data_IF_516152584785
#
_entry.id   IF_516152584785
#
_cell.length_a   1.000
_cell.length_b   1.000
_cell.length_c   1.000
_cell.angle_alpha   90.00
_cell.angle_beta   90.00
_cell.angle_gamma   90.00
#
_symmetry.space_group_name_H-M   'P 1'
#
loop_
_entity.id
_entity.type
_entity.pdbx_description
1 polymer ?
#
# COMPACT_ATOMS: atom_id res chain seq x y z
N UNK A 1 2.98 -7.63 16.76
CA UNK A 1 2.72 -8.31 15.46
C UNK A 1 1.83 -8.12 14.40
N UNK A 2 2.30 -8.31 13.22
CA UNK A 2 1.40 -8.14 12.23
C UNK A 2 1.02 -9.30 11.84
N UNK A 3 -0.28 -9.58 11.68
CA UNK A 3 -1.30 -10.05 11.75
C UNK A 3 -1.10 -11.02 10.09
N UNK A 4 0.20 -11.25 9.68
CA UNK A 4 -0.02 -11.99 8.34
C UNK A 4 -0.40 -13.55 8.40
N UNK A 5 -0.59 -13.68 7.21
CA UNK A 5 -1.43 -15.41 6.82
C UNK A 5 0.18 -16.20 7.34
N UNK A 6 0.65 -16.34 6.88
CA UNK A 6 2.35 -16.60 6.64
C UNK A 6 2.93 -16.65 8.37
N UNK A 7 2.62 -15.75 9.31
CA UNK A 7 3.08 -15.67 10.40
C UNK A 7 1.65 -16.14 11.04
N UNK A 8 0.44 -16.31 10.93
CA UNK A 8 -0.21 -16.46 11.86
C UNK A 8 -0.77 -17.93 11.80
N UNK A 9 -0.21 -18.58 10.40
CA UNK A 9 -0.49 -20.48 10.43
C UNK A 9 0.85 -21.04 10.53
N UNK A 10 2.22 -20.01 10.90
CA UNK A 10 3.22 -20.52 10.69
C UNK A 10 4.02 -21.17 9.44
N UNK A 11 4.06 -20.78 8.89
CA UNK A 11 4.16 -20.99 7.05
C UNK A 11 5.68 -20.87 6.70
N UNK A 12 6.26 -19.89 7.81
CA UNK A 12 7.29 -19.47 6.86
C UNK A 12 7.23 -18.68 5.54
N UNK A 13 8.23 -19.34 4.71
CA UNK A 13 8.03 -18.62 3.29
C UNK A 13 7.71 -19.56 2.42
N UNK A 14 6.68 -20.42 2.52
CA UNK A 14 5.59 -21.37 2.12
C UNK A 14 4.97 -20.42 0.75
N UNK A 15 4.50 -19.22 1.46
CA UNK A 15 3.42 -18.46 0.53
C UNK A 15 4.52 -18.22 -0.77
N UNK A 16 5.34 -17.57 -0.53
CA UNK A 16 6.36 -16.80 -1.45
C UNK A 16 6.84 -17.77 -2.02
N UNK A 17 6.91 -19.26 -1.97
CA UNK A 17 7.73 -20.47 -2.33
C UNK A 17 6.00 -20.86 -3.98
N UNK A 18 5.02 -20.36 -3.27
CA UNK A 18 4.09 -20.66 -3.96
C UNK A 18 3.14 -19.46 -4.49
N UNK A 19 4.08 -18.42 -4.55
CA UNK A 19 3.76 -16.96 -5.58
C UNK A 19 2.26 -16.87 -5.18
N UNK A 20 1.82 -16.52 -3.47
CA UNK A 20 0.79 -16.42 -2.92
C UNK A 20 0.93 -15.18 -2.54
N UNK A 21 0.16 -13.79 -2.18
CA UNK A 21 0.42 -13.11 -1.92
C UNK A 21 0.13 -12.89 -0.09
N UNK A 22 1.28 -12.51 0.56
CA UNK A 22 0.85 -13.00 2.00
C UNK A 22 0.33 -11.64 2.28
N UNK A 23 -1.12 -11.72 2.71
CA UNK A 23 -1.69 -10.82 2.97
C UNK A 23 -1.80 -10.51 4.45
N UNK A 24 -2.29 -9.27 5.00
CA UNK A 24 -2.41 -8.55 6.43
C UNK A 24 -3.95 -9.30 6.64
N UNK A 25 -4.60 -9.90 7.79
CA UNK A 25 -5.92 -10.24 8.17
C UNK A 25 -6.41 -9.17 8.76
N UNK A 26 -5.69 -8.30 9.66
CA UNK A 26 -6.12 -6.85 10.39
C UNK A 26 -6.68 -5.69 9.50
N UNK A 27 -5.32 -5.29 8.44
CA UNK A 27 -5.55 -4.19 7.42
C UNK A 27 -5.59 -4.65 6.03
N UNK A 28 -6.25 -3.74 4.98
CA UNK A 28 -5.77 -3.97 4.07
C UNK A 28 -4.15 -3.33 3.25
N UNK A 29 -3.97 -4.53 2.03
CA UNK A 29 -2.90 -4.41 1.38
C UNK A 29 -2.98 -3.11 0.14
N UNK A 30 -2.02 -2.17 -0.19
CA UNK A 30 -2.19 -1.37 -1.28
C UNK A 30 -1.91 -1.83 -2.14
N UNK A 31 -2.51 -2.67 -2.54
CA UNK A 31 -2.30 -3.48 -4.45
C UNK A 31 -3.68 -3.31 -4.53
N UNK A 32 -3.75 -4.03 -5.60
CA UNK A 32 -5.18 -4.58 -6.73
C UNK A 32 -4.85 -5.77 -8.07
N UNK A 33 -6.12 -6.13 -8.40
CA UNK A 33 -5.99 -6.88 -9.22
C UNK A 33 -5.92 -6.13 -10.44
N UNK A 34 -5.27 -6.69 -10.96
CA UNK A 34 -4.26 -6.15 -12.73
C UNK A 34 -4.96 -6.62 -13.93
N UNK A 35 -5.87 -6.46 -14.72
CA UNK A 35 -6.39 -6.95 -15.78
C UNK A 35 -5.25 -7.70 -16.79
N UNK A 36 -4.34 -6.69 -17.11
CA UNK A 36 -3.11 -6.89 -18.08
C UNK A 36 -2.49 -8.07 -17.60
N UNK A 37 -2.68 -8.12 -16.18
CA UNK A 37 -1.84 -9.30 -15.33
C UNK A 37 -2.56 -10.61 -16.01
N UNK A 38 -3.71 -10.65 -15.60
CA UNK A 38 -5.13 -11.72 -15.78
C UNK A 38 -4.64 -12.15 -17.38
N UNK A 39 -4.59 -11.38 -18.38
CA UNK A 39 -4.23 -11.20 -20.12
C UNK A 39 -3.39 -12.48 -19.85
N UNK A 40 -1.94 -12.13 -19.13
CA UNK A 40 -0.53 -12.96 -19.12
C UNK A 40 -0.39 -13.67 -18.02
N UNK A 41 -1.45 -14.03 -17.28
CA UNK A 41 -1.12 -15.17 -16.19
C UNK A 41 -0.55 -16.45 -16.77
N UNK A 42 0.08 -17.31 -16.27
CA UNK A 42 -0.32 -18.87 -15.88
C UNK A 42 -0.81 -19.56 -15.53
N UNK A 43 -1.30 -19.03 -13.95
CA UNK A 43 -1.92 -19.55 -12.97
C UNK A 43 -3.11 -20.27 -13.55
N UNK A 44 -3.66 -21.47 -12.94
CA UNK A 44 -4.47 -22.19 -13.57
C UNK A 44 -5.76 -22.13 -13.33
N UNK A 45 -6.41 -21.41 -12.17
CA UNK A 45 -7.59 -20.58 -11.95
C UNK A 45 -7.82 -19.66 -12.97
N UNK A 46 -7.01 -18.92 -13.13
CA UNK A 46 -7.01 -17.24 -13.55
C UNK A 46 -6.80 -17.44 -15.15
N UNK A 47 -6.25 -18.65 -15.80
CA UNK A 47 -6.09 -18.84 -17.47
C UNK A 47 -7.36 -18.34 -18.11
N UNK A 48 -8.59 -18.79 -17.99
CA UNK A 48 -9.61 -18.41 -18.63
C UNK A 48 -10.51 -16.67 -17.88
N UNK A 49 -9.97 -15.94 -16.87
CA UNK A 49 -10.42 -14.83 -16.37
C UNK A 49 -10.90 -13.68 -17.18
N UNK A 50 -9.16 -13.11 -18.00
CA UNK A 50 -9.28 -12.61 -19.08
C UNK A 50 -10.26 -12.46 -19.34
N UNK A 51 -10.65 -13.51 -20.31
CA UNK A 51 -11.62 -14.13 -21.65
C UNK A 51 -13.42 -13.62 -20.42
N UNK A 52 -13.61 -13.93 -19.37
CA UNK A 52 -14.46 -14.25 -18.62
C UNK A 52 -14.93 -12.69 -18.28
N UNK A 53 -14.09 -11.92 -17.85
CA UNK A 53 -14.29 -10.37 -17.94
C UNK A 53 -14.99 -9.92 -19.31
N UNK A 54 -13.98 -9.81 -20.74
CA UNK A 54 -14.25 -9.35 -21.88
C UNK A 54 -15.72 -9.89 -22.17
N UNK A 55 -15.62 -10.96 -21.74
CA UNK A 55 -17.17 -11.37 -22.13
C UNK A 55 -18.63 -11.18 -21.60
N UNK A 56 -18.16 -10.97 -20.48
CA UNK A 56 -19.53 -9.69 -19.94
C UNK A 56 -19.51 -8.25 -20.35
N UNK A 57 -18.44 -7.60 -20.47
CA UNK A 57 -18.47 -6.42 -20.99
C UNK A 57 -18.79 -6.43 -22.32
N UNK A 58 -18.59 -7.19 -23.51
CA UNK A 58 -19.26 -7.66 -24.87
C UNK A 58 -20.41 -7.68 -24.72
N UNK A 59 -20.92 -8.24 -23.96
CA UNK A 59 -22.59 -8.56 -23.88
C UNK A 59 -23.46 -6.90 -22.96
N UNK A 60 -22.62 -6.32 -22.03
CA UNK A 60 -23.13 -5.05 -22.13
C UNK A 60 -22.98 -4.12 -23.13
N UNK A 61 -21.89 -4.18 -23.96
CA UNK A 61 -21.68 -3.10 -24.89
C UNK A 61 -22.64 -3.88 -25.82
N UNK A 62 -23.20 -5.03 -26.35
CA UNK A 62 -24.07 -5.48 -27.11
C UNK A 62 -25.48 -5.02 -26.65
N UNK A 63 -25.69 -4.87 -25.66
CA UNK A 63 -27.21 -4.27 -25.09
C UNK A 63 -27.70 -3.04 -25.42
N UNK A 64 -26.32 -2.14 -25.26
CA UNK A 64 -26.60 -0.87 -24.92
C UNK A 64 -26.16 -0.49 -26.58
N UNK A 65 -25.73 -1.80 -28.01
CA UNK A 65 -26.05 -1.03 -28.90
C UNK A 65 -27.47 -0.99 -29.11
N UNK A 66 -28.04 -2.38 -29.09
CA UNK A 66 -29.48 -2.44 -29.55
C UNK A 66 -30.24 -1.71 -28.51
N UNK A 67 -30.06 -0.99 -27.21
CA UNK A 67 -30.67 0.23 -26.74
C UNK A 67 -31.57 1.13 -27.77
N UNK A 68 -31.98 1.93 -27.50
CA UNK A 68 -32.27 2.55 -28.06
C UNK A 68 -33.01 4.03 -27.43
N UNK A 69 -32.99 3.99 -25.77
CA UNK A 69 -33.35 5.00 -24.85
C UNK A 69 -32.95 4.45 -23.48
N UNK A 70 -32.54 5.20 -22.90
CA UNK A 70 -32.03 4.83 -21.16
C UNK A 70 -33.53 4.38 -20.53
N UNK A 71 -34.62 4.35 -20.68
CA UNK A 71 -35.70 3.25 -20.21
C UNK A 71 -36.24 2.24 -20.72
N UNK A 72 -35.83 1.43 -21.97
CA UNK A 72 -35.79 0.45 -22.16
C UNK A 72 -34.84 -0.80 -22.00
N UNK A 73 -35.60 -2.20 -22.16
CA UNK A 73 -35.38 -3.51 -21.34
C UNK A 73 -34.01 -3.60 -21.77
N UNK A 74 -33.22 -3.42 -23.02
CA UNK A 74 -31.73 -3.64 -22.91
C UNK A 74 -31.01 -2.57 -21.98
N UNK A 75 -31.44 -1.58 -22.34
CA UNK A 75 -30.58 -0.65 -20.94
C UNK A 75 -30.90 -0.80 -19.97
N UNK A 76 -31.66 -0.94 -19.30
CA UNK A 76 -31.91 -1.81 -18.24
C UNK A 76 -30.91 -2.64 -17.74
N UNK A 77 -31.03 -3.88 -18.74
CA UNK A 77 -30.10 -5.04 -18.56
C UNK A 77 -29.13 -5.25 -18.41
N UNK A 78 -28.28 -4.19 -19.59
CA UNK A 78 -26.91 -3.29 -19.69
C UNK A 78 -26.17 -2.72 -17.70
N UNK A 79 -27.33 -2.06 -17.19
CA UNK A 79 -26.90 -1.65 -16.23
C UNK A 79 -26.71 -2.07 -14.77
N UNK A 80 -27.98 -3.28 -14.98
CA UNK A 80 -27.95 -4.43 -13.86
C UNK A 80 -27.07 -5.43 -14.20
N UNK A 81 -26.46 -5.95 -15.57
CA UNK A 81 -25.24 -6.70 -15.63
C UNK A 81 -24.16 -6.11 -14.91
N UNK A 82 -24.33 -4.66 -15.51
CA UNK A 82 -22.84 -3.70 -14.62
C UNK A 82 -22.79 -3.50 -13.13
N UNK A 83 -23.37 -4.52 -12.17
CA UNK A 83 -23.62 -4.43 -10.68
C UNK A 83 -22.59 -5.37 -10.04
N UNK A 84 -21.63 -4.58 -9.66
CA UNK A 84 -20.92 -5.38 -9.08
C UNK A 84 -20.32 -5.14 -7.79
N UNK A 85 -20.74 -5.23 -6.57
CA UNK A 85 -20.73 -4.78 -5.50
C UNK A 85 -19.07 -5.48 -4.95
N UNK A 86 -18.70 -5.07 -4.07
CA UNK A 86 -17.27 -5.54 -3.62
C UNK A 86 -17.50 -7.12 -3.14
N UNK A 87 -16.25 -7.49 -3.38
CA UNK A 87 -15.74 -8.83 -2.83
C UNK A 87 -14.87 -8.61 -1.58
N UNK A 88 -15.65 -8.91 -0.20
CA UNK A 88 -15.37 -9.18 1.12
C UNK A 88 -14.33 -10.45 1.26
N UNK A 89 -12.95 -9.88 1.67
CA UNK A 89 -12.26 -11.17 1.77
C UNK A 89 -10.92 -10.98 1.80
N UNK A 90 -10.47 -10.27 0.56
CA UNK A 90 -9.73 -10.20 -0.60
C UNK A 90 -8.20 -9.33 0.64
N UNK A 91 -8.29 -8.55 1.33
CA UNK A 91 -7.64 -7.74 1.63
C UNK A 91 -6.97 -6.93 1.46
N UNK A 92 -7.72 -6.42 0.01
CA UNK A 92 -6.76 -5.32 -0.82
C UNK A 92 -7.88 -3.93 -0.57
N UNK A 93 -7.07 -2.97 -0.68
CA UNK A 93 -7.50 -1.46 -0.84
C UNK A 93 -6.82 -0.28 -0.34
N UNK A 94 -7.10 0.84 -0.52
CA UNK A 94 -6.43 1.94 -0.39
C UNK A 94 -7.56 3.42 -0.20
N UNK A 95 -8.75 2.24 0.43
CA UNK A 95 -9.70 3.79 1.10
C UNK A 95 -9.06 3.44 2.45
N UNK A 96 -9.37 4.69 3.29
CA UNK A 96 -9.14 4.74 4.70
C UNK A 96 -10.81 4.19 5.52
N UNK A 97 -11.68 3.55 5.10
CA UNK A 97 -12.74 3.80 5.56
C UNK A 97 -13.13 2.19 5.43
N UNK A 98 -13.91 1.69 6.77
CA UNK A 98 -14.32 0.57 7.28
C UNK A 98 -15.18 -0.27 6.07
N UNK A 99 -15.78 0.00 5.00
CA UNK A 99 -16.12 -0.70 3.96
C UNK A 99 -15.93 -0.06 2.80
N UNK A 100 -15.47 -0.33 1.25
CA UNK A 100 -15.57 0.13 0.17
C UNK A 100 -17.07 -0.58 -0.33
N UNK A 101 -17.60 0.80 -0.76
CA UNK A 101 -18.83 0.49 -1.31
C UNK A 101 -19.22 0.08 -2.79
N UNK A 102 -18.06 -0.62 -3.52
CA UNK A 102 -17.93 -0.83 -4.70
C UNK A 102 -18.50 0.21 -5.70
N UNK A 103 -19.24 -0.05 -6.92
CA UNK A 103 -19.35 0.95 -7.88
C UNK A 103 -20.99 1.30 -7.58
N UNK A 104 -21.10 2.01 -6.53
CA UNK A 104 -22.46 2.41 -6.22
C UNK A 104 -23.76 3.32 -7.34
N UNK A 105 -24.72 3.31 -7.37
CA UNK A 105 -26.20 3.41 -8.25
C UNK A 105 -25.94 4.62 -9.19
N UNK A 106 -25.82 5.70 -9.11
CA UNK A 106 -25.55 6.98 -9.49
C UNK A 106 -24.37 6.67 -10.07
N UNK A 107 -23.03 6.01 -9.99
CA UNK A 107 -21.76 5.58 -10.33
C UNK A 107 -21.95 4.65 -11.42
N UNK A 108 -22.71 3.81 -11.28
CA UNK A 108 -23.26 2.82 -12.71
C UNK A 108 -24.05 3.72 -13.53
N UNK A 109 -24.93 4.19 -13.32
CA UNK A 109 -25.42 4.99 -13.78
C UNK A 109 -25.18 6.14 -14.96
N UNK A 110 -23.94 6.66 -14.16
CA UNK A 110 -22.95 7.43 -15.11
C UNK A 110 -22.45 6.37 -16.09
N UNK A 111 -21.51 5.75 -15.70
CA UNK A 111 -20.86 4.69 -16.51
C UNK A 111 -21.51 4.37 -17.86
N UNK A 112 -22.85 3.91 -17.67
CA UNK A 112 -23.44 2.74 -18.71
C UNK A 112 -24.47 3.89 -19.65
N UNK A 113 -24.48 5.53 -18.87
CA UNK A 113 -24.94 6.47 -20.20
C UNK A 113 -23.82 6.39 -20.80
N UNK A 114 -22.55 7.23 -20.21
CA UNK A 114 -21.40 7.47 -21.28
C UNK A 114 -21.02 6.18 -21.85
N UNK A 115 -21.15 4.87 -21.74
CA UNK A 115 -20.34 4.25 -22.75
C UNK A 115 -21.75 3.77 -23.42
N UNK A 116 -22.70 4.66 -23.29
CA UNK A 116 -23.87 4.11 -24.75
C UNK A 116 -23.61 5.19 -25.67
N UNK A 117 -23.61 6.56 -25.32
CA UNK A 117 -22.94 7.33 -26.15
C UNK A 117 -21.69 6.90 -26.62
N UNK A 118 -20.67 6.61 -26.43
CA UNK A 118 -19.13 6.20 -26.90
C UNK A 118 -20.19 5.10 -27.95
N UNK A 119 -20.43 3.87 -27.62
CA UNK A 119 -21.20 3.01 -28.30
C UNK A 119 -22.20 3.64 -29.40
N UNK A 120 -22.64 4.31 -29.12
CA UNK A 120 -23.71 5.26 -30.05
C UNK A 120 -22.74 6.12 -31.22
N UNK A 121 -21.75 6.22 -30.95
CA UNK A 121 -20.73 7.14 -32.02
C UNK A 121 -20.07 6.20 -32.82
N UNK A 122 -19.91 4.90 -32.23
CA UNK A 122 -19.22 3.74 -32.96
C UNK A 122 -17.98 3.06 -32.70
N UNK A 123 -17.77 3.29 -31.46
CA UNK A 123 -16.79 2.54 -30.92
C UNK A 123 -17.50 1.33 -29.78
N UNK A 124 -17.67 0.39 -29.76
CA UNK A 124 -18.26 -0.60 -29.21
C UNK A 124 -16.82 -1.50 -28.11
N UNK A 125 -15.90 -1.56 -28.77
CA UNK A 125 -14.90 -2.53 -27.49
C UNK A 125 -15.02 -2.66 -26.17
N UNK A 126 -15.16 -4.16 -26.23
CA UNK A 126 -15.72 -4.14 -24.22
C UNK A 126 -14.06 -3.47 -23.86
N UNK A 127 -12.80 -3.47 -24.10
CA UNK A 127 -11.90 -2.64 -23.57
C UNK A 127 -12.02 -1.11 -22.82
N UNK A 128 -13.24 -0.76 -23.32
CA UNK A 128 -14.16 0.79 -22.87
C UNK A 128 -14.23 0.58 -21.62
N UNK A 129 -14.38 -0.32 -20.64
CA UNK A 129 -14.87 -0.93 -19.63
C UNK A 129 -13.71 -1.41 -18.62
N UNK A 130 -12.82 -1.42 -19.30
CA UNK A 130 -11.36 -1.25 -18.86
C UNK A 130 -10.44 0.02 -18.12
N UNK A 131 -10.97 1.04 -19.24
CA UNK A 131 -10.19 1.79 -19.36
C UNK A 131 -11.32 3.13 -18.54
N UNK A 132 -12.75 2.89 -18.11
CA UNK A 132 -13.60 3.88 -17.59
C UNK A 132 -12.55 4.78 -16.28
N UNK A 133 -11.56 3.77 -15.46
CA UNK A 133 -11.17 4.91 -14.98
C UNK A 133 -10.79 6.38 -15.19
N UNK A 134 -10.36 5.87 -16.55
CA UNK A 134 -9.49 7.11 -16.91
C UNK A 134 -10.33 8.64 -17.56
N UNK A 135 -11.68 8.47 -17.66
CA UNK A 135 -12.76 9.40 -18.22
C UNK A 135 -14.00 9.44 -17.25
N UNK A 136 -13.98 8.74 -15.80
CA UNK A 136 -14.89 8.41 -15.15
C UNK A 136 -14.25 8.89 -13.83
N UNK A 137 -15.32 10.43 -13.27
CA UNK A 137 -15.00 10.79 -12.13
C UNK A 137 -15.04 9.82 -10.62
N UNK A 138 -14.78 9.99 -9.65
CA UNK A 138 -14.85 9.02 -8.80
C UNK A 138 -14.20 7.28 -9.06
N UNK A 139 -14.12 6.99 -10.41
CA UNK A 139 -13.72 5.51 -10.81
C UNK A 139 -12.05 5.76 -10.34
N UNK A 140 -11.73 4.96 -9.08
CA UNK A 140 -9.94 4.37 -8.80
C UNK A 140 -9.97 3.34 -8.81
N UNK A 141 -8.59 2.81 -9.05
CA UNK A 141 -8.49 1.33 -9.16
C UNK A 141 -9.03 0.35 -8.25
N UNK A 142 -9.09 0.96 -6.91
CA UNK A 142 -9.94 -0.02 -6.14
C UNK A 142 -11.22 -0.63 -6.54
N UNK A 143 -12.19 0.61 -7.27
CA UNK A 143 -13.59 0.13 -7.52
C UNK A 143 -13.42 -0.68 -9.03
N UNK A 144 -12.14 -0.37 -10.10
CA UNK A 144 -11.98 -1.38 -10.76
C UNK A 144 -11.40 -2.66 -10.40
N UNK A 145 -10.54 -2.80 -9.47
CA UNK A 145 -10.38 -4.42 -8.79
C UNK A 145 -11.34 -4.74 -8.37
N UNK A 146 -12.47 -3.95 -7.27
CA UNK A 146 -13.58 -4.59 -7.21
C UNK A 146 -14.48 -5.40 -8.20
N UNK A 147 -14.11 -4.65 -9.07
CA UNK A 147 -15.60 -4.79 -10.97
C UNK A 147 -14.64 -6.10 -10.75
N UNK A 148 -13.44 -6.41 -11.19
CA UNK A 148 -12.73 -7.66 -11.67
C UNK A 148 -12.95 -8.74 -11.26
N UNK A 149 -12.54 -8.42 -9.51
CA UNK A 149 -12.62 -9.32 -8.53
C UNK A 149 -14.07 -10.26 -8.06
N UNK A 150 -15.17 -9.29 -8.87
CA UNK A 150 -16.63 -9.68 -8.35
C UNK A 150 -16.58 -10.54 -9.59
N UNK A 151 -15.89 -10.49 -10.71
CA UNK A 151 -16.60 -11.44 -12.23
C UNK A 151 -15.82 -12.75 -12.04
N UNK A 152 -14.43 -12.56 -11.49
CA UNK A 152 -13.98 -13.67 -11.44
C UNK A 152 -13.88 -14.35 -9.93
N UNK A 153 -15.00 -14.07 -9.31
CA UNK A 153 -14.75 -14.22 -7.61
C UNK A 153 -14.61 -16.13 -7.46
N UNK A 154 -14.87 -16.71 -8.57
CA UNK A 154 -15.15 -18.26 -8.50
C UNK A 154 -13.66 -18.78 -8.85
N UNK A 155 -13.29 -17.93 -9.67
CA UNK A 155 -11.80 -18.25 -9.67
C UNK A 155 -10.90 -18.33 -8.55
N UNK A 156 -10.83 -16.96 -8.29
CA UNK A 156 -10.22 -16.66 -6.88
C UNK A 156 -10.65 -17.78 -5.42
N UNK A 157 -11.92 -18.02 -5.64
CA UNK A 157 -12.47 -18.94 -4.12
C UNK A 157 -11.57 -20.48 -5.03
N UNK A 158 -11.46 -20.84 -6.05
CA UNK A 158 -11.10 -21.63 -6.56
C UNK A 158 -9.53 -22.00 -5.98
N UNK A 159 -8.65 -20.90 -6.52
CA UNK A 159 -7.55 -20.78 -6.03
C UNK A 159 -6.87 -21.20 -4.58
N UNK A 160 -7.57 -20.01 -3.73
CA UNK A 160 -7.78 -20.04 -2.49
C UNK A 160 -8.40 -21.16 -1.78
N UNK A 161 -9.14 -22.44 -2.07
CA UNK A 161 -9.23 -23.80 -1.86
C UNK A 161 -7.87 -24.63 -2.14
N UNK A 162 -7.10 -24.28 -3.69
CA UNK A 162 -5.75 -25.34 -3.63
C UNK A 162 -4.92 -25.02 -2.48
N UNK A 163 -4.72 -23.50 -2.34
CA UNK A 163 -3.95 -22.88 -1.39
C UNK A 163 -4.36 -23.32 0.05
N UNK A 164 -5.43 -23.46 0.15
CA UNK A 164 -5.50 -24.34 1.81
C UNK A 164 -5.48 -25.59 1.65
N UNK A 165 -5.50 -26.28 0.44
CA UNK A 165 -5.30 -27.87 0.32
C UNK A 165 -3.64 -28.14 0.77
N UNK A 166 -2.72 -27.74 -0.26
CA UNK A 166 -1.50 -27.26 0.26
C UNK A 166 -1.07 -27.13 1.17
N UNK A 167 -1.37 -26.02 1.81
CA UNK A 167 -0.56 -25.72 3.04
C UNK A 167 -1.28 -26.40 3.90
N UNK A 168 -2.53 -27.25 4.10
CA UNK A 168 -2.93 -27.93 5.06
C UNK A 168 -4.13 -27.09 6.28
N UNK A 169 -4.08 -25.75 5.63
CA UNK A 169 -4.64 -24.89 6.42
C UNK A 169 -6.85 -25.20 6.32
N UNK A 170 -6.73 -26.15 7.51
CA UNK A 170 -8.12 -26.46 7.62
C UNK A 170 -8.60 -26.77 8.86
N UNK A 171 -9.88 -27.20 9.24
CA UNK A 171 -9.89 -27.40 10.69
C UNK A 171 -9.64 -28.57 11.21
N UNK A 172 -9.27 -29.54 10.82
CA UNK A 172 -8.43 -30.71 11.79
C UNK A 172 -7.17 -30.07 12.08
N UNK A 173 -6.38 -29.31 11.47
CA UNK A 173 -5.12 -28.20 11.79
C UNK A 173 -4.56 -27.49 12.45
N UNK A 174 -6.27 -26.68 12.73
CA UNK A 174 -6.30 -25.89 12.85
C UNK A 174 -7.71 -24.70 14.00
N UNK A 175 -8.00 -26.00 14.74
CA UNK A 175 -9.34 -26.02 15.26
C UNK A 175 -9.72 -24.86 15.83
N UNK A 176 -8.68 -24.19 16.81
CA UNK A 176 -8.94 -22.61 17.03
C UNK A 176 -9.58 -21.68 15.90
N UNK A 177 -9.72 -22.09 14.66
CA UNK A 177 -9.91 -20.82 13.80
C UNK A 177 -11.63 -21.26 12.94
N UNK A 178 -12.20 -20.62 12.76
CA UNK A 178 -13.44 -20.92 12.00
C UNK A 178 -13.62 -21.07 10.57
N UNK A 179 -13.59 -22.01 9.59
CA UNK A 179 -13.78 -22.55 8.32
C UNK A 179 -15.43 -22.38 7.93
N UNK A 180 -15.51 -22.34 6.61
CA UNK A 180 -16.78 -22.25 5.62
C UNK A 180 -16.85 -22.11 4.61
N UNK A 181 -17.11 -23.42 3.78
CA UNK A 181 -17.19 -23.93 2.70
C UNK A 181 -16.03 -24.39 2.37
N UNK A 182 -14.84 -24.78 3.33
CA UNK A 182 -13.60 -24.82 2.81
C UNK A 182 -12.63 -23.69 2.92
N UNK A 183 -13.17 -22.45 3.14
CA UNK A 183 -12.15 -20.85 3.65
C UNK A 183 -12.13 -20.85 4.62
N UNK A 184 -10.86 -20.47 5.11
CA UNK A 184 -10.86 -19.99 6.55
C UNK A 184 -11.57 -18.36 6.62
N UNK A 185 -12.66 -18.75 7.75
CA UNK A 185 -13.23 -17.24 8.37
C UNK A 185 -11.87 -16.22 8.87
N UNK A 186 -11.52 -14.71 8.44
CA UNK A 186 -10.24 -14.48 8.89
C UNK A 186 -11.34 -13.83 10.45
N UNK A 187 -10.27 -14.04 11.46
CA UNK A 187 -10.67 -13.72 12.84
C UNK A 187 -10.78 -12.56 13.08
N UNK A 188 -10.25 -11.33 12.10
CA UNK A 188 -10.68 -9.81 12.77
C UNK A 188 -11.62 -8.97 11.95
N UNK A 189 -11.39 -9.51 10.41
CA UNK A 189 -12.55 -8.90 9.67
C UNK A 189 -14.04 -9.59 10.03
N UNK A 190 -14.13 -11.26 10.15
CA UNK A 190 -15.05 -11.64 10.21
C UNK A 190 -15.62 -12.25 8.76
N UNK A 191 -14.93 -12.35 7.70
CA UNK A 191 -15.23 -12.53 6.32
C UNK A 191 -14.50 -13.84 6.15
N UNK A 192 -14.99 -14.44 4.74
CA UNK A 192 -14.01 -15.48 4.63
C UNK A 192 -12.38 -14.81 4.08
N UNK A 193 -11.53 -15.28 4.03
CA UNK A 193 -10.28 -14.90 3.46
C UNK A 193 -10.00 -15.37 1.97
N UNK A 194 -10.05 -14.80 0.97
CA UNK A 194 -9.55 -15.09 -0.09
C UNK A 194 -8.31 -14.52 -0.30
N UNK A 195 -7.38 -15.70 -0.96
CA UNK A 195 -6.06 -15.59 -1.62
C UNK A 195 -5.58 -15.16 -2.80
N UNK A 196 -4.80 -14.72 -3.35
CA UNK A 196 -4.48 -14.06 -4.29
C UNK A 196 -3.38 -14.17 -4.74
N UNK A 197 -2.87 -14.95 -6.09
CA UNK A 197 -1.26 -14.76 -6.71
C UNK A 197 -1.10 -13.51 -6.64
N UNK A 198 0.57 -13.61 -6.47
CA UNK A 198 1.23 -12.13 -6.84
C UNK A 198 1.36 -11.79 -8.29
N UNK A 199 1.24 -12.88 -9.03
CA UNK A 199 1.16 -12.79 -10.39
C UNK A 199 -0.04 -11.48 -11.03
N UNK A 200 -0.77 -11.88 -10.70
CA UNK A 200 -2.45 -11.23 -11.01
C UNK A 200 -2.23 -9.55 -10.15
N UNK A 201 -1.21 -9.37 -9.44
CA UNK A 201 -1.31 -8.52 -8.41
C UNK A 201 -0.23 -7.22 -8.85
N UNK A 202 -0.86 -5.65 -8.71
CA UNK A 202 0.31 -4.70 -8.74
C UNK A 202 0.03 -3.45 -7.80
N UNK A 203 1.11 -2.97 -7.75
CA UNK A 203 0.93 -1.89 -7.04
C UNK A 203 -0.11 -0.89 -7.85
N UNK A 204 -1.02 0.25 -7.27
CA UNK A 204 -1.93 1.30 -7.43
C UNK A 204 -0.52 1.90 -9.08
N UNK A 205 -1.30 2.23 -10.20
CA UNK A 205 -0.60 2.44 -10.94
C UNK A 205 0.30 3.84 -9.96
N UNK A 206 1.47 4.51 -9.83
CA UNK A 206 1.68 5.79 -9.75
C UNK A 206 0.74 7.19 -9.66
N UNK A 207 0.12 6.66 -11.05
CA UNK A 207 -1.61 7.55 -10.80
C UNK A 207 -2.07 7.11 -9.77
N UNK A 208 -2.22 7.90 -8.14
CA UNK A 208 -3.28 8.27 -7.66
C UNK A 208 -3.16 9.77 -8.57
N UNK A 209 -2.58 10.69 -9.51
CA UNK A 209 -1.80 11.21 -10.28
C UNK A 209 -1.52 10.61 -11.68
N UNK A 210 -2.20 10.85 -12.93
CA UNK A 210 -1.95 11.57 -13.93
C UNK A 210 -0.65 10.62 -15.02
N UNK A 211 0.24 9.68 -14.38
CA UNK A 211 1.31 9.78 -15.25
C UNK A 211 1.30 8.76 -16.37
N UNK A 212 -0.10 7.78 -16.37
CA UNK A 212 -1.02 7.27 -17.11
C UNK A 212 -1.64 7.74 -18.19
N UNK A 213 -2.18 9.07 -17.39
CA UNK A 213 -3.29 9.73 -19.22
C UNK A 213 -1.74 10.56 -19.17
N UNK A 214 -0.64 10.92 -19.10
CA UNK A 214 0.05 12.03 -19.83
C UNK A 214 0.88 10.93 -20.63
N UNK A 215 1.12 9.61 -20.26
CA UNK A 215 1.63 8.24 -21.06
C UNK A 215 1.13 8.33 -21.73
N UNK A 216 -0.10 8.02 -21.87
CA UNK A 216 -1.14 7.42 -23.06
C UNK A 216 -1.54 8.49 -23.87
N UNK A 217 -1.61 9.52 -23.31
CA UNK A 217 -1.93 11.36 -24.06
C UNK A 217 -0.72 11.23 -24.97
N UNK A 218 0.60 11.02 -24.53
CA UNK A 218 2.34 11.05 -25.15
C UNK A 218 2.18 10.24 -26.25
N UNK A 219 1.62 8.62 -26.14
CA UNK A 219 1.69 7.67 -26.53
C UNK A 219 0.67 7.74 -27.83
N UNK A 220 -0.42 8.85 -27.76
CA UNK A 220 -1.50 8.61 -28.79
C UNK A 220 -0.87 9.94 -29.07
N UNK A 221 -0.44 10.05 -30.09
CA UNK A 221 -0.16 11.73 -30.79
C UNK A 221 -1.39 12.54 -31.18
N UNK A 222 -2.06 11.55 -31.50
CA UNK A 222 -3.88 12.57 -31.70
C UNK A 222 -4.44 12.98 -30.50
N UNK A 223 -4.23 12.19 -29.47
CA UNK A 223 -4.92 12.74 -28.28
C UNK A 223 -3.95 14.08 -27.77
N UNK A 224 -3.07 14.13 -27.83
CA UNK A 224 -2.19 15.15 -27.66
C UNK A 224 -2.40 16.40 -28.45
N UNK A 225 -2.59 16.23 -29.85
CA UNK A 225 -2.68 16.55 -30.46
C UNK A 225 -4.11 17.71 -30.15
N UNK A 226 -4.83 16.87 -30.30
CA UNK A 226 -6.33 17.17 -29.81
C UNK A 226 -6.62 17.80 -28.44
N UNK A 227 -5.84 17.27 -27.42
CA UNK A 227 -5.92 18.10 -26.21
C UNK A 227 -4.90 19.35 -25.75
N UNK A 228 -4.38 19.62 -27.10
CA UNK A 228 -3.55 20.78 -27.12
C UNK A 228 -4.19 21.74 -27.98
N UNK A 229 -4.70 21.27 -29.05
CA UNK A 229 -6.03 22.37 -29.83
C UNK A 229 -7.41 22.63 -28.98
N UNK A 230 -7.31 22.18 -27.79
CA UNK A 230 -9.27 22.19 -26.79
C UNK A 230 -8.54 23.24 -25.92
N UNK A 231 -7.45 22.46 -25.23
CA UNK A 231 -6.83 23.24 -23.92
C UNK A 231 -5.58 23.94 -23.98
N UNK A 232 -4.43 23.64 -24.85
CA UNK A 232 -3.23 24.02 -24.67
C UNK A 232 -2.58 24.09 -23.21
N UNK A 233 -1.38 25.20 -23.11
CA UNK A 233 -1.28 25.12 -21.74
C UNK A 233 -2.10 24.79 -20.44
N UNK A 234 -3.98 25.28 -20.22
CA UNK A 234 -4.41 25.09 -19.40
C UNK A 234 -4.65 23.32 -18.63
N UNK A 235 -4.16 22.32 -19.31
CA UNK A 235 -3.78 21.03 -19.22
C UNK A 235 -3.53 20.63 -17.93
N UNK A 236 -2.02 21.08 -17.74
CA UNK A 236 -1.17 20.57 -16.92
C UNK A 236 -1.65 21.24 -15.53
N UNK A 237 -2.19 22.58 -15.48
CA UNK A 237 -3.14 22.99 -14.30
C UNK A 237 -4.10 22.37 -13.77
N UNK A 238 -5.00 22.15 -14.62
CA UNK A 238 -6.38 21.33 -14.13
C UNK A 238 -6.30 19.85 -12.77
N UNK A 239 -7.49 20.09 -12.25
CA UNK A 239 -7.18 19.11 -11.44
C UNK A 239 -8.17 17.76 -12.16
N UNK A 240 -7.54 16.66 -11.54
CA UNK A 240 -8.43 15.53 -12.22
C UNK A 240 -9.51 15.01 -12.63
N UNK A 241 -10.34 15.77 -11.55
CA UNK A 241 -11.39 15.97 -11.54
C UNK A 241 -12.04 16.09 -13.22
N UNK A 242 -11.39 17.58 -13.12
CA UNK A 242 -11.79 18.07 -14.72
C UNK A 242 -11.22 17.79 -15.98
N UNK A 243 -9.56 17.34 -15.78
CA UNK A 243 -8.99 15.96 -16.90
C UNK A 243 -9.86 15.26 -17.65
N UNK A 244 -10.40 14.40 -16.59
CA UNK A 244 -11.80 13.24 -16.96
C UNK A 244 -12.78 13.83 -17.67
N UNK A 245 -13.71 14.87 -17.25
CA UNK A 245 -14.74 15.43 -17.56
C UNK A 245 -14.09 15.81 -19.57
N UNK A 246 -12.83 16.12 -19.13
CA UNK A 246 -13.01 16.94 -20.81
C UNK A 246 -12.62 15.66 -21.53
N UNK A 247 -11.66 14.20 -21.20
CA UNK A 247 -11.46 13.08 -21.73
C UNK A 247 -13.03 12.68 -22.12
N UNK A 248 -14.13 12.73 -21.24
CA UNK A 248 -15.20 11.91 -21.50
C UNK A 248 -15.73 12.70 -22.54
N UNK A 249 -15.69 14.05 -22.54
CA UNK A 249 -16.50 14.81 -23.92
C UNK A 249 -15.59 14.16 -25.10
N UNK A 250 -14.26 14.32 -25.26
CA UNK A 250 -13.55 13.86 -26.05
C UNK A 250 -13.88 13.00 -26.54
N UNK A 251 -13.90 11.99 -25.65
CA UNK A 251 -14.20 10.39 -26.18
C UNK A 251 -15.76 10.52 -26.84
N UNK A 252 -16.69 11.21 -26.53
CA UNK A 252 -17.63 11.01 -27.13
C UNK A 252 -17.92 11.85 -28.07
N UNK A 253 -17.47 12.83 -28.16
CA UNK A 253 -17.40 13.93 -29.46
C UNK A 253 -16.53 12.92 -30.92
N UNK A 254 -15.58 12.59 -30.30
CA UNK A 254 -14.46 12.18 -31.59
C UNK A 254 -14.15 10.83 -31.56
N UNK A 255 -15.03 9.79 -31.39
CA UNK A 255 -14.41 7.96 -31.15
C UNK A 255 -13.48 7.99 -31.75
N UNK A 256 -12.95 8.35 -32.89
CA UNK A 256 -11.70 7.75 -33.37
C UNK A 256 -10.65 8.41 -32.45
N UNK A 257 -10.32 9.37 -31.46
CA UNK A 257 -9.21 9.30 -30.56
C UNK A 257 -9.42 8.15 -29.23
N UNK A 258 -10.45 7.54 -28.86
CA UNK A 258 -10.75 6.62 -28.19
C UNK A 258 -11.07 5.52 -29.11
N UNK A 259 -11.08 4.90 -29.63
CA UNK A 259 -10.25 4.04 -30.83
C UNK A 259 -8.46 3.39 -31.07
N UNK A 260 -8.02 5.04 -30.73
CA UNK A 260 -6.60 5.13 -31.10
C UNK A 260 -5.52 4.81 -29.74
N UNK A 261 -6.75 5.48 -28.74
CA UNK A 261 -6.36 4.91 -27.07
C UNK A 261 -6.63 3.21 -26.97
N UNK A 262 -7.33 3.23 -27.10
CA UNK A 262 -7.83 1.60 -27.44
C UNK A 262 -6.59 0.50 -27.69
N UNK A 263 -6.36 0.80 -29.18
CA UNK A 263 -5.60 0.54 -29.75
C UNK A 263 -3.92 0.21 -29.17
N UNK A 264 -3.52 1.41 -28.47
CA UNK A 264 -2.21 1.95 -27.82
C UNK A 264 -2.35 0.81 -26.33
N UNK A 265 -3.27 0.82 -25.69
CA UNK A 265 -3.55 0.02 -24.85
C UNK A 265 -3.83 -1.22 -25.01
N UNK A 266 -4.11 -2.16 -26.04
CA UNK A 266 -4.37 -3.64 -26.50
C UNK A 266 -2.56 -3.89 -26.55
N UNK A 267 -1.77 -2.71 -26.94
CA UNK A 267 -0.07 -3.24 -27.25
C UNK A 267 0.44 -3.01 -25.79
N UNK A 268 0.06 -2.44 -24.80
CA UNK A 268 0.54 -2.54 -23.18
C UNK A 268 0.52 -4.03 -22.90
N UNK A 269 2.03 -4.01 -22.50
CA UNK A 269 2.33 -5.17 -21.75
C UNK A 269 2.60 -4.45 -20.37
N UNK A 270 2.38 -5.16 -19.36
CA UNK A 270 2.54 -4.93 -17.99
C UNK A 270 3.66 -6.15 -17.37
N UNK A 271 4.93 -6.11 -16.85
CA UNK A 271 5.40 -6.73 -16.36
C UNK A 271 5.12 -7.45 -14.53
N UNK A 272 5.66 -8.61 -14.13
CA UNK A 272 4.86 -8.74 -12.89
C UNK A 272 5.52 -7.62 -12.06
N UNK A 273 4.84 -7.23 -10.66
CA UNK A 273 5.00 -6.26 -9.92
C UNK A 273 6.50 -7.32 -8.81
N UNK A 274 7.17 -6.53 -8.71
CA UNK A 274 8.37 -6.56 -7.74
C UNK A 274 8.05 -6.59 -6.43
N UNK A 275 7.40 -7.63 -5.40
CA UNK A 275 7.07 -6.89 -4.24
C UNK A 275 8.14 -7.15 -3.45
N UNK A 276 9.85 -7.50 -3.91
CA UNK A 276 10.99 -7.43 -3.34
C UNK A 276 11.72 -6.06 -3.47
N UNK A 277 11.26 -5.52 -4.95
CA UNK A 277 11.54 -4.15 -4.67
C UNK A 277 10.57 -2.99 -5.02
N UNK A 278 9.29 -3.44 -3.71
CA UNK A 278 8.60 -2.67 -3.71
C UNK A 278 8.66 -0.86 -3.51
N UNK A 279 8.36 0.31 -4.58
CA UNK A 279 8.90 1.01 -4.52
C UNK A 279 7.99 2.09 -3.07
N UNK A 280 7.21 1.43 -2.48
CA UNK A 280 7.01 2.03 -0.77
C UNK A 280 7.46 1.09 -0.15
N UNK A 281 7.64 0.05 -0.33
CA UNK A 281 8.78 -1.28 0.30
C UNK A 281 7.80 -1.32 1.62
N UNK A 282 6.25 -1.25 1.87
CA UNK A 282 5.52 -1.75 2.95
C UNK A 282 5.30 -3.07 3.24
N UNK A 283 5.22 -4.25 1.71
CA UNK A 283 5.39 -5.32 2.24
C UNK A 283 6.50 -5.52 2.85
N UNK A 284 7.62 -5.48 1.74
CA UNK A 284 9.30 -6.10 2.55
C UNK A 284 9.68 -5.31 3.85
N UNK A 285 9.08 -4.17 4.19
CA UNK A 285 9.24 -3.98 5.46
C UNK A 285 8.46 -4.89 6.66
N UNK A 286 7.17 -4.54 6.23
CA UNK A 286 6.16 -5.52 7.27
C UNK A 286 6.91 -7.19 7.40
N UNK A 287 7.20 -7.67 6.58
CA UNK A 287 7.72 -9.13 6.34
C UNK A 287 9.16 -9.53 7.00
N UNK A 288 9.95 -8.34 6.67
CA UNK A 288 11.11 -8.33 7.32
C UNK A 288 11.10 -8.22 9.07
N UNK A 289 10.09 -7.30 9.17
CA UNK A 289 9.87 -7.27 11.29
C UNK A 289 9.59 -8.32 11.29
N UNK A 290 8.42 -8.78 10.85
CA UNK A 290 7.68 -9.99 11.52
C UNK A 290 8.73 -11.17 11.84
N UNK A 291 9.40 -11.27 11.29
CA UNK A 291 10.83 -12.54 11.42
C UNK A 291 11.90 -11.82 12.45
N UNK A 292 11.44 -10.89 12.63
CA UNK A 292 12.47 -10.00 13.67
C UNK A 292 13.18 -10.37 14.96
N UNK A 293 12.03 -11.00 15.79
CA UNK A 293 11.82 -11.44 17.28
C UNK A 293 12.19 -12.86 17.32
N UNK A 294 12.22 -13.75 15.98
CA UNK A 294 12.66 -15.15 16.40
C UNK A 294 14.24 -15.19 16.07
N UNK A 295 14.62 -14.03 14.91
CA UNK A 295 16.04 -14.46 14.71
C UNK A 295 16.68 -13.59 15.15
N UNK A 296 16.31 -12.65 15.57
CA UNK A 296 16.99 -11.51 16.80
C UNK A 296 16.54 -11.00 18.16
N UNK A 297 16.02 -12.27 19.27
CA UNK A 297 15.40 -11.98 20.13
C UNK A 297 15.97 -10.97 21.35
N UNK A 298 15.13 -9.76 21.59
CA UNK A 298 16.08 -8.82 23.04
C UNK A 298 15.34 -10.30 24.09
N UNK A 299 16.48 -10.38 25.10
CA UNK A 299 17.07 -10.83 26.28
C UNK A 299 16.98 -9.42 26.99
N UNK A 300 15.72 -9.18 28.24
CA UNK A 300 16.13 -8.39 29.46
C UNK A 300 16.46 -9.08 30.80
N UNK A 301 17.68 -8.16 31.25
CA UNK A 301 18.18 -8.61 32.13
C UNK A 301 16.82 -8.78 33.23
N UNK A 302 17.07 -9.24 34.41
CA UNK A 302 16.43 -9.48 36.01
C UNK A 302 16.12 -8.28 37.17
N UNK A 303 17.42 -7.53 36.28
CA UNK A 303 17.81 -6.26 37.21
C UNK A 303 16.96 -4.65 36.16
N UNK A 304 16.73 -5.01 34.43
CA UNK A 304 15.77 -3.64 34.45
C UNK A 304 14.92 -3.33 34.97
N UNK A 305 14.62 -2.61 35.93
CA UNK A 305 13.25 -1.65 36.21
C UNK A 305 12.73 -1.75 34.57
N UNK A 306 11.60 -2.18 34.77
CA UNK A 306 9.89 -2.51 33.56
C UNK A 306 9.57 -1.08 33.32
N UNK A 307 10.15 -0.18 33.51
CA UNK A 307 9.91 1.39 33.02
C UNK A 307 9.69 1.19 31.53
N UNK A 308 8.50 1.78 30.86
CA UNK A 308 8.60 2.28 29.31
C UNK A 308 9.63 3.06 28.67
N UNK A 309 10.30 3.24 29.76
CA UNK A 309 11.68 4.38 28.93
C UNK A 309 12.79 3.21 28.55
N UNK A 310 12.94 2.12 29.38
CA UNK A 310 13.97 1.29 29.65
C UNK A 310 14.21 0.36 28.45
N UNK A 311 12.98 -0.43 28.40
CA UNK A 311 12.06 -1.31 27.28
C UNK A 311 12.31 -0.12 25.69
N UNK A 312 11.51 0.73 25.51
CA UNK A 312 11.70 1.76 24.39
C UNK A 312 12.84 2.04 24.11
N UNK A 313 14.49 2.34 24.66
CA UNK A 313 15.46 2.47 24.86
C UNK A 313 16.10 1.16 24.15
N UNK A 314 16.10 0.18 24.65
CA UNK A 314 16.03 -1.07 24.42
C UNK A 314 15.41 -1.47 22.89
N UNK A 315 14.57 -0.97 22.75
CA UNK A 315 13.69 -1.27 21.31
C UNK A 315 14.56 -0.49 20.13
N UNK A 316 14.83 0.66 20.67
CA UNK A 316 15.67 1.78 19.84
C UNK A 316 17.13 1.21 19.62
N UNK A 317 17.52 0.78 20.38
CA UNK A 317 18.97 0.19 20.35
C UNK A 317 18.96 -0.66 19.63
N UNK A 318 17.79 -1.58 19.75
CA UNK A 318 17.75 -2.87 18.89
C UNK A 318 17.62 -2.49 17.56
N UNK A 319 17.04 -1.28 16.76
CA UNK A 319 16.73 -0.82 16.14
C UNK A 319 17.86 -0.50 15.20
N UNK A 320 18.96 0.20 15.85
CA UNK A 320 19.91 0.80 15.34
C UNK A 320 21.05 -0.69 14.98
N UNK A 321 20.65 -1.58 16.13
CA UNK A 321 21.94 -2.63 15.15
C UNK A 321 21.44 -3.36 14.51
N UNK A 322 19.95 -3.61 14.48
CA UNK A 322 19.60 -4.34 13.38
C UNK A 322 20.12 -3.38 11.92
N UNK A 323 19.70 -2.25 11.91
CA UNK A 323 20.32 -0.95 10.78
C UNK A 323 21.70 -1.53 10.37
N UNK A 324 22.69 -1.28 11.35
CA UNK A 324 24.05 -1.04 11.50
C UNK A 324 24.70 -2.44 10.93
N UNK A 325 24.45 -3.86 11.39
CA UNK A 325 24.80 -4.82 11.57
C UNK A 325 24.21 -6.05 11.21
N UNK A 326 23.29 -5.96 10.82
CA UNK A 326 22.11 -7.09 10.52
C UNK A 326 21.35 -7.23 9.23
N UNK A 327 22.02 -6.00 7.79
CA UNK A 327 21.70 -5.38 6.53
C UNK A 327 19.92 -5.16 6.49
N UNK A 328 19.26 -4.84 7.77
CA UNK A 328 18.40 -4.60 7.72
C UNK A 328 18.43 -2.97 7.25
N UNK A 329 19.24 -2.42 6.96
CA UNK A 329 19.92 -1.22 6.35
C UNK A 329 18.95 -1.06 4.83
N UNK A 330 19.03 -2.00 4.34
CA UNK A 330 18.34 -1.98 2.72
C UNK A 330 16.47 -1.62 2.76
N UNK A 331 16.09 -1.95 4.21
CA UNK A 331 14.82 -1.46 4.47
C UNK A 331 14.75 0.03 3.95
N UNK A 332 15.34 1.06 3.94
CA UNK A 332 15.64 2.39 4.22
C UNK A 332 15.75 3.40 2.89
N UNK A 333 16.58 1.73 1.71
CA UNK A 333 16.17 2.41 0.66
C UNK A 333 15.63 1.36 -0.69
N UNK A 334 15.79 2.46 -1.66
CA UNK A 334 15.10 2.31 -2.87
C UNK A 334 15.88 2.27 -3.91
N UNK A 335 16.79 1.56 -4.89
CA UNK A 335 17.02 1.47 -5.99
C UNK A 335 18.40 2.55 -5.97
N UNK A 336 19.26 1.81 -4.84
CA UNK A 336 20.49 2.92 -3.85
C UNK A 336 19.90 4.12 -3.78
N UNK A 337 18.80 4.70 -3.78
CA UNK A 337 18.15 6.27 -3.51
C UNK A 337 17.45 5.72 -1.92
N UNK A 338 17.91 6.69 -0.87
CA UNK A 338 17.34 6.55 0.25
C UNK A 338 15.84 6.71 0.19
N UNK A 339 14.95 6.46 1.25
CA UNK A 339 13.52 6.38 1.30
C UNK A 339 13.29 7.60 2.18
N UNK A 340 11.96 8.48 2.06
CA UNK A 340 11.74 9.21 3.00
C UNK A 340 11.32 9.49 4.11
N UNK A 341 11.77 9.86 5.39
CA UNK A 341 11.40 10.03 6.47
C UNK A 341 10.23 9.48 7.05
N UNK A 342 9.47 9.21 6.47
CA UNK A 342 8.15 8.36 6.56
C UNK A 342 8.08 6.99 6.79
N UNK A 343 8.29 6.52 5.26
CA UNK A 343 9.31 5.44 5.28
C UNK A 343 9.99 4.47 6.57
N UNK A 344 11.06 5.71 6.46
CA UNK A 344 11.76 4.88 7.88
C UNK A 344 11.18 5.37 9.40
N UNK A 345 10.01 5.79 9.46
CA UNK A 345 9.15 5.67 10.36
C UNK A 345 8.65 4.84 10.46
N UNK A 346 7.81 4.14 9.30
CA UNK A 346 7.21 3.11 8.93
C UNK A 346 8.13 1.51 9.15
N UNK A 347 9.32 1.43 9.10
CA UNK A 347 10.49 0.59 9.33
C UNK A 347 10.18 0.84 10.68
N UNK A 348 10.67 1.31 11.35
CA UNK A 348 10.76 1.45 12.84
C UNK A 348 9.25 1.14 13.58
N UNK A 349 8.46 1.57 13.02
CA UNK A 349 7.02 0.92 13.47
C UNK A 349 6.96 -0.52 13.66
N UNK A 350 7.58 -1.05 12.43
CA UNK A 350 7.12 -2.55 12.56
C UNK A 350 8.44 -3.17 13.20
N UNK A 351 9.32 -3.00 13.22
CA UNK A 351 9.96 -3.45 13.71
C UNK A 351 9.95 -3.19 15.43
N UNK A 352 9.43 -2.11 15.92
CA UNK A 352 8.73 -1.31 17.47
C UNK A 352 7.86 -3.09 17.74
N UNK A 353 7.18 -2.47 17.05
CA UNK A 353 5.78 -3.34 17.25
C UNK A 353 6.37 -5.06 17.44
N UNK A 354 6.57 -5.46 16.45
CA UNK A 354 7.22 -6.84 16.71
C UNK A 354 7.86 -7.30 17.89
N UNK A 355 8.32 -6.23 19.15
CA UNK A 355 9.17 -6.39 20.31
C UNK A 355 8.07 -6.11 21.32
N UNK A 356 7.37 -5.24 20.54
CA UNK A 356 6.61 -4.48 21.76
C UNK A 356 5.35 -6.02 22.80
N UNK A 357 5.37 -6.66 21.73
CA UNK A 357 4.15 -8.02 21.98
C UNK A 357 4.95 -8.87 22.99
N UNK A 358 6.65 -8.89 23.29
CA UNK A 358 7.20 -9.44 23.91
C UNK A 358 7.31 -8.91 25.50
N UNK A 359 6.84 -7.56 25.61
CA UNK A 359 7.02 -6.62 27.02
C UNK A 359 6.00 -6.42 27.48
N UNK A 360 5.18 -6.98 26.59
CA UNK A 360 3.80 -6.03 26.89
C UNK A 360 3.58 -4.69 27.57
N UNK A 361 3.90 -4.36 26.24
CA UNK A 361 3.38 -2.32 26.04
C UNK A 361 3.44 -1.88 24.85
N UNK A 362 2.31 -1.13 25.01
CA UNK A 362 1.55 -0.60 24.18
C UNK A 362 2.26 0.62 22.79
N UNK A 363 2.22 0.07 21.49
CA UNK A 363 2.57 1.70 20.98
C UNK A 363 1.71 2.22 20.47
N UNK A 364 1.62 3.87 20.18
CA UNK A 364 0.66 4.31 19.27
C UNK A 364 1.39 5.20 18.42
N UNK A 365 1.74 4.85 17.02
CA UNK A 365 1.78 6.21 16.20
C UNK A 365 1.30 7.30 15.74
N UNK A 366 1.72 8.49 15.56
CA UNK A 366 1.41 9.37 15.21
C UNK A 366 0.07 10.18 16.13
N UNK A 367 0.22 10.03 17.31
CA UNK A 367 -0.69 10.31 18.73
C UNK A 367 -0.44 12.22 18.83
N UNK A 368 -1.81 12.76 18.09
CA UNK A 368 -2.00 13.95 18.68
C UNK A 368 -2.92 14.54 19.57
N UNK A 369 -2.37 15.28 20.17
CA UNK A 369 -2.49 16.16 21.86
C UNK A 369 -2.29 17.44 21.61
N UNK A 370 -2.58 17.70 20.70
CA UNK A 370 -3.24 19.38 20.08
C UNK A 370 -2.05 20.22 19.77
N UNK A 371 -0.65 19.69 19.48
CA UNK A 371 0.19 20.68 18.86
C UNK A 371 0.81 20.07 17.71
N UNK A 372 0.36 19.08 17.24
CA UNK A 372 0.66 17.86 16.00
C UNK A 372 0.96 16.46 16.54
N UNK A 373 1.01 15.57 15.88
CA UNK A 373 1.38 14.16 16.45
C UNK A 373 2.63 14.49 16.45
N UNK A 374 3.08 13.33 17.33
CA UNK A 374 4.24 12.77 18.02
C UNK A 374 4.81 11.47 17.49
N UNK A 375 5.87 11.29 16.91
CA UNK A 375 5.73 9.95 16.02
C UNK A 375 5.27 9.02 16.36
N UNK A 376 5.74 8.63 17.84
CA UNK A 376 5.48 7.47 18.43
C UNK A 376 5.52 7.48 20.07
N UNK A 377 4.16 6.82 20.75
CA UNK A 377 4.44 6.92 21.93
C UNK A 377 3.92 5.47 22.32
N UNK A 378 4.61 5.44 24.22
CA UNK A 378 5.20 4.14 24.22
C UNK A 378 4.58 4.14 25.83
N UNK A 379 3.70 3.29 26.03
CA UNK A 379 3.16 3.53 27.57
C UNK A 379 2.36 2.04 27.74
N UNK A 380 2.94 1.80 29.26
CA UNK A 380 2.63 0.80 30.17
C UNK A 380 1.08 1.11 30.86
N UNK A 381 0.93 2.56 31.42
CA UNK A 381 -0.15 2.86 32.78
C UNK A 381 0.00 4.61 32.21
N UNK A 382 -1.12 5.34 32.98
CA UNK A 382 -0.94 6.23 32.11
C UNK A 382 0.39 7.40 33.20
N UNK A 383 0.94 6.76 34.33
CA UNK A 383 2.00 8.01 34.78
C UNK A 383 3.50 7.26 34.15
N UNK A 384 3.61 6.10 32.98
CA UNK A 384 4.62 5.28 32.51
C UNK A 384 4.07 5.66 30.97
N UNK A 385 4.77 6.64 30.42
CA UNK A 385 4.59 6.68 29.10
C UNK A 385 6.22 7.42 28.26
N UNK A 386 6.42 7.17 27.24
CA UNK A 386 7.97 7.14 26.59
C UNK A 386 7.72 7.51 25.18
N UNK A 387 8.08 8.85 24.43
CA UNK A 387 7.82 9.37 23.41
C UNK A 387 9.32 8.92 22.38
N UNK A 388 8.89 8.75 21.22
CA UNK A 388 9.96 8.36 20.43
C UNK A 388 9.59 9.55 19.09
N UNK A 389 10.49 10.56 19.07
CA UNK A 389 10.85 11.50 17.69
C UNK A 389 11.73 11.14 16.90
N UNK A 390 11.20 10.77 15.66
CA UNK A 390 12.15 10.34 14.63
C UNK A 390 12.41 11.45 13.37
N UNK A 391 13.86 11.58 13.49
CA UNK A 391 14.43 12.30 12.29
C UNK A 391 15.68 11.86 11.30
N UNK A 392 15.50 12.19 10.05
CA UNK A 392 16.80 12.02 9.17
C UNK A 392 17.37 13.28 9.42
N UNK A 393 18.82 12.74 9.53
CA UNK A 393 20.16 13.86 10.09
C UNK A 393 20.23 14.73 8.47
N UNK A 394 19.29 14.67 7.57
CA UNK A 394 19.35 15.36 6.18
C UNK A 394 18.44 16.68 6.75
N UNK A 395 17.30 16.54 7.75
CA UNK A 395 16.26 17.41 8.03
C UNK A 395 17.00 18.75 8.44
N UNK A 396 16.27 19.74 7.62
CA UNK A 396 17.28 21.18 7.96
C UNK A 396 16.62 21.68 9.46
N UNK A 397 15.50 20.60 10.21
CA UNK A 397 15.02 21.27 11.32
C UNK A 397 15.93 20.09 12.74
N UNK A 398 16.65 19.62 12.32
CA UNK A 398 17.32 18.71 13.08
C UNK A 398 17.68 18.77 14.66
N UNK A 399 18.11 20.09 15.18
CA UNK A 399 18.26 20.44 16.18
C UNK A 399 17.22 21.30 16.92
N UNK A 400 16.20 21.82 16.15
CA UNK A 400 15.10 22.26 16.13
C UNK A 400 14.49 21.23 16.64
N UNK A 401 14.08 20.34 16.52
CA UNK A 401 13.01 19.02 16.76
C UNK A 401 13.40 18.32 18.03
N UNK A 402 14.33 18.49 18.62
CA UNK A 402 14.91 17.72 19.39
C UNK A 402 14.65 18.94 20.50
N UNK A 403 15.04 20.39 20.52
CA UNK A 403 14.76 21.47 21.14
C UNK A 403 13.48 21.63 21.61
N UNK A 404 12.62 21.62 20.53
CA UNK A 404 11.33 22.46 20.64
C UNK A 404 10.50 21.24 20.79
N UNK A 405 10.17 20.70 19.30
CA UNK A 405 9.32 19.88 18.78
C UNK A 405 8.76 18.41 20.29
N UNK A 406 10.15 18.41 20.44
CA UNK A 406 9.70 16.89 21.67
C UNK A 406 9.53 17.37 23.06
N UNK A 407 9.90 18.13 23.15
CA UNK A 407 9.63 19.03 24.47
C UNK A 407 7.86 19.73 24.56
N UNK A 408 7.26 20.30 23.64
CA UNK A 408 5.85 20.59 23.57
C UNK A 408 5.12 19.34 23.33
N UNK A 409 5.64 18.21 22.82
CA UNK A 409 4.71 16.63 22.84
C UNK A 409 4.82 16.37 24.81
N UNK A 410 6.43 16.11 25.01
CA UNK A 410 6.24 16.21 26.51
C UNK A 410 5.64 16.95 27.47
N UNK A 411 5.34 17.72 26.95
CA UNK A 411 4.24 18.95 27.71
C UNK A 411 2.90 18.05 27.73
N UNK A 412 2.74 17.98 26.18
CA UNK A 412 1.06 17.71 25.96
C UNK A 412 0.87 16.46 26.72
N UNK A 413 1.63 15.03 26.34
CA UNK A 413 1.49 14.08 27.16
C UNK A 413 1.89 13.72 28.26
N UNK A 414 2.63 14.77 29.08
CA UNK A 414 2.69 15.06 30.41
C UNK A 414 3.88 13.88 31.10
N UNK A 415 4.89 13.48 30.23
CA UNK A 415 5.96 12.92 30.33
C UNK A 415 7.40 13.46 30.30
N UNK A 416 8.28 13.30 30.67
CA UNK A 416 9.57 13.64 30.90
C UNK A 416 10.37 12.29 30.15
N UNK A 417 10.17 11.24 29.75
CA UNK A 417 10.68 9.94 28.93
C UNK A 417 10.64 10.12 27.92
N UNK A 418 11.70 10.83 27.02
CA UNK A 418 11.42 10.78 25.50
C UNK A 418 13.01 10.58 25.07
N UNK A 419 12.79 9.89 23.75
CA UNK A 419 14.22 9.47 22.38
C UNK A 419 13.78 10.14 21.82
N UNK A 420 15.45 11.04 21.12
CA UNK A 420 15.43 11.46 20.02
C UNK A 420 16.11 10.72 18.75
N UNK A 421 15.37 9.68 18.33
CA UNK A 421 16.13 8.58 17.15
C UNK A 421 16.46 9.60 15.72
N UNK A 422 17.64 9.50 15.52
CA UNK A 422 18.31 9.92 14.30
C UNK A 422 18.66 8.67 13.41
N UNK A 423 18.46 9.46 12.25
CA UNK A 423 19.08 8.20 11.26
C UNK A 423 19.39 8.87 9.75
N UNK A 424 20.81 8.10 9.86
CA UNK A 424 21.67 9.27 8.88
C UNK A 424 21.52 8.16 7.48
N UNK A 425 21.11 8.37 6.70
CA UNK A 425 21.33 7.93 5.38
C UNK A 425 22.39 8.15 4.45
N UNK A 426 23.37 9.00 4.95
CA UNK A 426 24.60 9.28 4.19
C UNK A 426 24.58 10.67 4.44
N UNK A 427 25.84 11.59 3.97
CA UNK A 427 26.41 12.60 3.73
C UNK A 427 25.96 13.97 4.64
N UNK A 428 25.40 13.74 6.26
CA UNK A 428 25.27 14.67 7.43
C UNK A 428 26.24 15.25 8.26
N UNK A 429 27.39 14.49 7.85
CA UNK A 429 28.52 14.93 8.73
C UNK A 429 28.55 16.33 10.08
N UNK A 430 28.33 17.45 8.89
CA UNK A 430 28.29 18.66 9.74
C UNK A 430 26.89 18.87 10.09
N UNK A 431 25.56 18.08 9.68
CA UNK A 431 24.52 18.29 10.59
C UNK A 431 24.67 17.34 12.00
N UNK A 432 25.01 16.29 11.84
CA UNK A 432 25.42 15.35 12.92
C UNK A 432 26.31 16.19 13.92
N UNK A 433 27.41 16.18 13.52
CA UNK A 433 28.47 17.61 14.35
C UNK A 433 27.34 18.39 14.94
N UNK A 434 26.52 19.84 14.88
CA UNK A 434 26.24 20.53 15.01
C UNK A 434 25.06 19.72 16.40
N UNK A 435 24.55 18.58 16.10
CA UNK A 435 23.45 17.86 16.99
C UNK A 435 24.24 17.54 18.20
N UNK A 436 25.35 16.85 17.79
CA UNK A 436 26.34 16.23 18.95
C UNK A 436 26.66 17.60 19.86
N UNK A 437 27.39 18.26 19.30
CA UNK A 437 27.60 19.82 20.05
C UNK A 437 26.23 19.86 20.89
N UNK A 438 25.33 19.85 20.50
CA UNK A 438 23.85 20.70 21.36
C UNK A 438 23.53 19.69 22.25
N UNK A 439 23.71 18.45 21.96
CA UNK A 439 23.36 17.07 22.90
C UNK A 439 24.46 17.15 24.23
N UNK A 440 25.68 17.69 23.81
CA UNK A 440 27.10 17.42 24.92
C UNK A 440 26.24 18.32 25.76
N UNK A 441 25.83 20.24 24.95
CA UNK A 441 25.67 20.64 26.10
C UNK A 441 24.48 20.87 26.78
N UNK A 442 24.02 19.83 26.93
CA UNK A 442 22.27 20.05 27.39
C UNK A 442 21.83 18.68 28.04
N UNK A 443 22.04 17.59 27.55
CA UNK A 443 22.15 16.28 28.05
C UNK A 443 22.43 16.28 29.87
N UNK A 444 22.77 16.95 30.52
CA UNK A 444 22.45 16.74 31.83
C UNK A 444 21.33 17.55 32.23
N UNK A 445 20.76 18.40 32.06
CA UNK A 445 19.53 19.39 31.70
C UNK A 445 18.25 18.01 32.21
N UNK A 446 17.63 18.11 32.96
CA UNK A 446 16.48 17.40 33.22
C UNK A 446 15.44 17.81 31.82
N UNK A 447 14.81 16.53 31.85
CA UNK A 447 13.61 16.67 30.18
C UNK A 447 15.05 16.26 29.25
N UNK A 448 16.00 16.11 29.09
CA UNK A 448 16.83 16.25 28.03
C UNK A 448 16.47 15.27 27.26
N UNK A 449 16.20 14.63 26.15
CA UNK A 449 15.59 13.59 25.65
C UNK A 449 17.27 12.76 25.58
N UNK A 450 16.92 11.42 25.26
CA UNK A 450 18.00 10.15 24.92
C UNK A 450 18.05 10.79 23.85
N UNK A 451 19.76 10.46 23.12
CA UNK A 451 19.51 10.74 21.84
C UNK A 451 20.56 9.58 21.21
N UNK A 452 19.94 8.91 20.07
CA UNK A 452 20.37 7.88 19.98
C UNK A 452 20.51 7.83 17.55
N UNK A 453 21.84 7.93 17.98
CA UNK A 453 21.76 7.53 16.41
C UNK A 453 21.97 6.50 15.24
N UNK A 454 21.20 6.51 14.49
CA UNK A 454 21.25 5.10 13.64
C UNK A 454 22.23 5.85 11.86
N UNK A 455 22.96 5.04 11.88
CA UNK A 455 24.33 4.94 10.36
C UNK A 455 23.53 3.71 9.36
N UNK A 456 22.63 4.08 9.16
CA UNK A 456 21.99 3.30 8.13
C UNK A 456 23.04 3.65 6.47
N UNK A 457 23.84 4.12 6.72
CA UNK A 457 24.83 4.52 5.55
C UNK A 457 25.12 3.25 4.70
N UNK A 458 25.24 3.30 3.52
CA UNK A 458 25.32 1.76 2.22
C UNK A 458 26.71 1.58 2.83
N UNK A 459 27.31 0.81 3.30
CA UNK A 459 28.42 0.39 3.74
C UNK A 459 28.76 -1.02 2.40
N UNK A 460 30.25 -0.94 2.25
CA UNK A 460 31.16 -2.07 1.52
C UNK A 460 31.38 -3.52 2.15
N UNK A 461 31.24 -4.45 1.41
CA UNK A 461 31.01 -5.45 1.85
C UNK A 461 32.67 -5.65 2.51
N UNK A 462 32.39 -6.30 3.91
CA UNK A 462 34.00 -6.52 4.53
C UNK A 462 35.21 -6.75 4.10
N UNK A 463 35.10 -7.63 2.82
CA UNK A 463 36.01 -7.77 1.75
C UNK A 463 36.62 -6.78 0.82
N UNK A 464 35.97 -5.80 1.16
CA UNK A 464 36.43 -4.26 0.12
C UNK A 464 36.68 -3.39 0.74
N UNK A 465 36.35 -3.11 2.55
CA UNK A 465 35.74 -2.48 3.72
C UNK A 465 37.65 -1.98 3.51
N UNK A 466 38.01 -0.60 3.03
CA UNK A 466 39.47 0.28 4.01
C UNK A 466 39.28 0.93 5.24
N UNK A 467 39.17 0.52 6.11
CA UNK A 467 38.81 1.66 7.69
C UNK A 467 39.47 3.13 7.32
N UNK A 468 38.91 4.00 7.35
CA UNK A 468 39.66 5.46 7.06
C UNK A 468 40.57 5.63 8.09
N UNK A 469 41.57 5.76 7.59
CA UNK A 469 42.66 5.72 9.12
C UNK A 469 42.16 7.30 10.15
#
# INVERSE_FOLDING_TARGET
MLNFVSSTFNLNNRLEELGVFDSLLDIDSYYFINIKRLETTTIAEFKDSYHKINKIFEKIALLLKKSKNDKDRFYKAALDLFYFPEVNGLGLGYADGKHGSGLGKKLRQKVISDAKQIIAAGEDSPEIFHLVGLFERNIGPDRISDMIAHIIKEDIIAYTKRINTILEINAENYPEFSFEDGLLINPYKKTPLLLLPIDILHELPIAKDWDDIDRVCNQVNILKAEINDIIGDKWKDMSVGNKKDVLSTLFIENPGILTSTLNVYRGISIDQYDFIKDKTGDFIIAKVADNLPSTYPITLGESTKKSTYNITKTICEKFKDLIENNNVSDLLYYEKKPRNEKAVQKAFLCVADSYCNAFNIGISPETDSGRGPVDFKFETSYTDRTLVEIKLASSQNLVHGMQVQLEEYKKAEKTLNSIYLVVNLGNNEKKLEQLNTFYSNNKGKEGCPELIIVDATPKESASKFKPKK
#
